data_IF_012123618718
#
_entry.id   IF_012123618718
#
_cell.length_a   1.000
_cell.length_b   1.000
_cell.length_c   1.000
_cell.angle_alpha   90.00
_cell.angle_beta   90.00
_cell.angle_gamma   90.00
#
_symmetry.space_group_name_H-M   'P 1'
#
loop_
_entity.id
_entity.type
_entity.pdbx_description
1 polymer ?
#
# COMPACT_ATOMS: atom_id res chain seq x y z
N UNK A 1 33.30 0.92 -17.47
CA UNK A 1 33.40 2.57 -17.02
C UNK A 1 34.32 3.09 -16.06
N UNK A 2 35.03 4.09 -16.24
CA UNK A 2 36.02 4.14 -15.21
C UNK A 2 35.45 5.56 -14.47
N UNK A 3 35.04 5.56 -13.20
CA UNK A 3 34.48 6.74 -12.43
C UNK A 3 36.50 7.58 -12.23
N UNK A 4 36.35 8.90 -12.61
CA UNK A 4 37.31 9.72 -12.22
C UNK A 4 36.07 10.52 -10.88
N UNK A 5 37.10 11.16 -10.33
CA UNK A 5 36.49 12.27 -9.26
C UNK A 5 36.40 13.55 -10.01
N UNK A 6 35.96 14.54 -9.53
CA UNK A 6 35.84 15.94 -10.31
C UNK A 6 36.71 16.02 -8.88
N UNK A 7 37.27 17.56 -9.44
CA UNK A 7 37.83 18.42 -8.44
C UNK A 7 37.23 19.25 -7.73
N UNK A 8 35.90 19.52 -8.72
CA UNK A 8 34.74 20.30 -7.95
C UNK A 8 33.96 19.53 -7.71
N UNK A 9 33.34 19.58 -6.52
CA UNK A 9 31.90 18.88 -5.76
C UNK A 9 31.03 20.22 -5.41
N UNK A 10 29.46 19.75 -6.00
CA UNK A 10 28.88 20.49 -4.93
C UNK A 10 28.06 19.60 -3.89
N UNK A 11 28.11 20.24 -2.28
CA UNK A 11 27.68 19.77 -1.21
C UNK A 11 26.37 19.47 -1.24
N UNK A 12 25.81 18.36 -1.24
CA UNK A 12 24.59 17.71 -0.94
C UNK A 12 24.55 18.09 0.87
N UNK A 13 23.38 19.02 0.99
CA UNK A 13 23.44 19.04 2.06
C UNK A 13 21.65 18.61 2.20
N UNK A 14 21.04 17.89 3.36
CA UNK A 14 20.34 17.20 3.48
C UNK A 14 19.40 18.51 4.66
N UNK A 15 18.41 18.86 3.89
CA UNK A 15 17.50 19.75 4.40
C UNK A 15 16.11 19.09 4.44
N UNK A 16 16.17 17.81 4.81
CA UNK A 16 14.66 17.32 5.58
C UNK A 16 14.70 18.08 6.88
N UNK A 17 13.29 18.70 6.84
CA UNK A 17 13.29 19.41 8.16
C UNK A 17 12.06 18.92 9.04
N UNK A 18 12.67 17.55 9.75
CA UNK A 18 12.20 16.76 10.55
C UNK A 18 11.88 15.85 9.70
N UNK A 19 13.19 14.98 9.47
CA UNK A 19 12.86 13.71 9.56
C UNK A 19 12.48 13.17 10.70
N UNK A 20 11.13 12.52 10.65
CA UNK A 20 10.47 12.06 11.53
C UNK A 20 11.68 10.88 12.01
N UNK A 21 12.32 11.01 13.06
CA UNK A 21 12.50 10.18 14.07
C UNK A 21 11.58 9.86 14.93
N UNK A 22 10.76 9.33 13.56
CA UNK A 22 9.12 8.41 13.89
C UNK A 22 9.37 7.60 14.52
N UNK A 23 8.62 7.17 16.00
CA UNK A 23 8.33 5.81 16.22
C UNK A 23 8.19 4.75 14.60
N UNK A 24 9.08 3.49 14.79
CA UNK A 24 8.95 2.90 13.55
C UNK A 24 7.28 2.42 13.37
N UNK A 25 6.87 2.69 12.22
CA UNK A 25 5.26 2.28 11.97
C UNK A 25 4.79 0.94 12.26
N UNK A 26 5.30 0.41 11.43
CA UNK A 26 5.47 -0.73 11.18
C UNK A 26 6.43 -2.28 11.87
N UNK A 27 6.04 -3.17 12.05
CA UNK A 27 7.31 -4.56 12.41
C UNK A 27 8.50 -4.15 12.01
N UNK A 28 9.44 -4.90 12.60
CA UNK A 28 11.50 -4.55 12.56
C UNK A 28 11.14 -5.27 11.33
N UNK A 29 10.61 -5.50 10.22
CA UNK A 29 10.89 -6.26 9.14
C UNK A 29 10.06 -5.54 7.90
N UNK A 30 9.90 -4.41 8.49
CA UNK A 30 8.78 -3.71 7.37
C UNK A 30 9.31 -1.95 7.41
N UNK A 31 9.46 -1.56 6.41
CA UNK A 31 9.61 0.19 5.78
C UNK A 31 8.63 0.85 7.07
N UNK A 32 9.00 2.21 6.94
CA UNK A 32 7.71 2.83 7.80
C UNK A 32 6.50 3.48 6.87
N UNK A 33 6.86 3.05 5.43
CA UNK A 33 5.74 3.47 4.26
C UNK A 33 5.49 2.55 3.56
N UNK A 34 4.95 1.52 2.81
CA UNK A 34 5.00 0.23 2.43
C UNK A 34 3.88 0.50 0.77
N UNK A 35 4.91 0.33 -0.06
CA UNK A 35 3.77 0.47 -1.33
C UNK A 35 4.15 -1.14 -2.40
N UNK A 36 3.82 -1.92 -1.78
CA UNK A 36 3.71 -3.26 -2.75
C UNK A 36 2.84 -3.71 -3.59
N UNK A 37 3.73 -4.50 -4.37
CA UNK A 37 3.05 -5.07 -5.62
C UNK A 37 3.35 -6.68 -5.37
N UNK A 38 2.14 -7.19 -4.92
CA UNK A 38 1.90 -9.19 -5.07
C UNK A 38 1.34 -9.04 -6.07
N UNK A 39 1.81 -10.29 -6.94
CA UNK A 39 2.02 -10.90 -8.00
C UNK A 39 1.81 -12.16 -8.25
N UNK A 40 0.97 -13.00 -8.62
CA UNK A 40 1.48 -14.73 -8.46
C UNK A 40 -0.32 -15.16 -9.44
N UNK A 41 -0.18 -16.10 -9.88
CA UNK A 41 -1.45 -17.03 -10.59
C UNK A 41 -2.91 -16.91 -9.61
N UNK A 42 -4.16 -16.85 -10.20
CA UNK A 42 -5.16 -17.34 -8.98
C UNK A 42 -4.55 -18.62 -7.80
N UNK A 43 -5.20 -18.67 -7.02
CA UNK A 43 -4.93 -19.27 -6.09
C UNK A 43 -3.53 -19.82 -5.08
N UNK A 44 -2.32 -18.78 -6.24
CA UNK A 44 -1.39 -18.55 -5.45
C UNK A 44 -0.70 -18.12 -4.40
N UNK A 45 -2.09 -17.98 -3.15
CA UNK A 45 -1.53 -17.13 -2.15
C UNK A 45 -1.77 -15.91 -1.48
N UNK A 46 -1.92 -15.17 -2.75
CA UNK A 46 -1.83 -13.31 -2.73
C UNK A 46 -2.29 -13.04 -1.59
N UNK A 47 -3.78 -13.19 -1.22
CA UNK A 47 -5.06 -12.96 -0.38
C UNK A 47 -4.36 -12.99 1.30
N UNK A 48 -3.74 -14.60 0.88
CA UNK A 48 -3.19 -15.03 2.84
C UNK A 48 -2.16 -14.13 2.71
N UNK A 49 -1.28 -14.15 1.76
CA UNK A 49 0.14 -13.01 2.57
C UNK A 49 -0.14 -11.80 2.74
N UNK A 50 -0.77 -11.06 2.15
CA UNK A 50 -1.78 -9.98 2.69
C UNK A 50 -2.42 -10.12 4.05
N UNK A 51 -3.38 -10.79 4.11
CA UNK A 51 -3.98 -11.34 5.63
C UNK A 51 -3.06 -11.35 6.86
N UNK A 52 -1.69 -11.85 6.16
CA UNK A 52 -1.10 -12.69 7.49
C UNK A 52 -0.16 -11.13 7.63
N UNK A 53 0.09 -10.53 6.96
CA UNK A 53 0.87 -9.37 7.41
C UNK A 53 -0.27 -8.20 7.55
N UNK A 54 -1.22 -8.26 7.75
CA UNK A 54 -2.24 -7.12 8.60
C UNK A 54 -2.06 -8.31 9.75
N UNK A 55 -2.51 -9.04 10.29
CA UNK A 55 -2.79 -10.09 11.23
C UNK A 55 -1.58 -10.14 12.52
N UNK A 56 -0.36 -10.17 11.49
CA UNK A 56 1.19 -10.93 12.47
C UNK A 56 1.43 -9.29 13.29
N UNK A 57 1.90 -9.53 14.45
CA UNK A 57 2.42 -9.39 15.29
C UNK A 57 3.21 -8.07 15.13
N UNK A 58 4.47 -8.54 14.11
CA UNK A 58 5.33 -7.75 13.63
C UNK A 58 5.37 -7.90 12.25
N UNK A 59 4.26 -7.35 11.82
CA UNK A 59 3.47 -7.27 10.74
C UNK A 59 3.07 -5.90 10.68
N UNK A 60 2.17 -5.26 9.30
CA UNK A 60 1.90 -3.74 9.59
C UNK A 60 0.48 -3.48 10.34
N UNK A 61 1.24 -2.20 10.93
CA UNK A 61 0.11 -1.22 11.48
C UNK A 61 -0.90 -0.22 11.24
N UNK A 62 -1.53 0.05 11.55
CA UNK A 62 -2.42 1.09 11.41
C UNK A 62 -3.95 1.27 11.57
N UNK A 63 -4.62 2.30 11.39
CA UNK A 63 -5.96 2.86 11.93
C UNK A 63 -7.16 2.42 11.72
N UNK A 64 -6.52 2.51 10.23
CA UNK A 64 -7.78 2.68 8.76
C UNK A 64 -7.27 1.38 7.83
N UNK A 65 -8.00 0.78 6.94
CA UNK A 65 -7.89 -0.73 6.46
C UNK A 65 -9.01 -0.51 5.39
N UNK A 66 -8.89 0.59 4.63
CA UNK A 66 -9.48 0.50 3.12
C UNK A 66 -9.16 -0.55 1.85
N UNK A 67 -10.19 -1.21 1.67
CA UNK A 67 -9.94 -2.49 0.50
C UNK A 67 -10.74 -1.99 -0.60
N UNK A 68 -10.56 -2.32 -2.08
CA UNK A 68 -11.30 -1.94 -3.10
C UNK A 68 -10.93 -3.32 -3.71
N UNK A 69 -12.05 -3.84 -4.04
CA UNK A 69 -11.87 -5.65 -4.52
C UNK A 69 -13.60 -5.64 -5.03
N UNK A 70 -13.10 -6.20 -6.26
CA UNK A 70 -14.86 -7.05 -7.02
C UNK A 70 -14.79 -8.49 -6.35
N UNK A 71 -14.35 -8.85 -5.47
CA UNK A 71 -14.23 -10.05 -5.19
C UNK A 71 -14.43 -10.03 -3.43
N UNK A 72 -15.00 -8.67 -2.55
CA UNK A 72 -14.95 -8.98 -1.12
C UNK A 72 -16.14 -9.93 -1.04
N UNK A 73 -17.10 -10.32 -1.70
CA UNK A 73 -17.64 -11.80 -1.00
C UNK A 73 -16.82 -12.92 -1.19
N UNK A 74 -15.35 -12.94 -0.81
CA UNK A 74 -15.37 -14.01 -0.99
C UNK A 74 -14.94 -14.25 0.72
N UNK A 75 -15.00 -15.57 0.92
CA UNK A 75 -15.13 -15.87 2.82
C UNK A 75 -14.19 -15.18 3.73
N UNK A 76 -12.94 -15.26 2.70
CA UNK A 76 -11.50 -14.19 3.55
C UNK A 76 -11.53 -12.79 3.37
N UNK A 77 -12.42 -12.46 3.04
CA UNK A 77 -13.11 -10.85 2.83
C UNK A 77 -13.85 -10.97 3.75
N UNK A 78 -14.79 -11.94 4.01
CA UNK A 78 -16.21 -11.91 4.60
C UNK A 78 -15.27 -11.64 6.30
N UNK A 79 -14.32 -12.79 6.80
CA UNK A 79 -13.31 -12.79 7.77
C UNK A 79 -13.24 -11.76 7.94
N UNK A 80 -12.38 -10.97 7.36
CA UNK A 80 -11.46 -9.53 7.56
C UNK A 80 -12.62 -8.50 8.16
N UNK A 81 -13.41 -8.87 7.14
CA UNK A 81 -14.89 -7.94 7.73
C UNK A 81 -15.62 -8.22 9.36
N UNK A 82 -16.02 -9.36 9.68
CA UNK A 82 -15.76 -9.95 10.90
C UNK A 82 -15.10 -9.42 11.91
N UNK A 83 -13.68 -9.66 11.87
CA UNK A 83 -12.86 -9.04 12.89
C UNK A 83 -12.43 -7.81 12.55
N UNK A 84 -12.56 -7.03 11.74
CA UNK A 84 -12.39 -5.61 11.89
C UNK A 84 -13.68 -5.03 12.48
N UNK A 85 -14.77 -5.98 12.54
CA UNK A 85 -16.09 -5.17 13.09
C UNK A 85 -15.89 -5.09 14.59
N UNK A 86 -15.16 -6.39 14.71
CA UNK A 86 -14.65 -6.53 16.87
C UNK A 86 -13.63 -5.78 16.92
N UNK A 87 -12.88 -4.81 16.15
CA UNK A 87 -11.61 -4.14 16.77
C UNK A 87 -11.99 -2.58 16.64
N UNK A 88 -12.65 -1.78 17.87
CA UNK A 88 -12.90 -0.80 17.92
C UNK A 88 -11.93 0.17 18.11
N UNK A 89 -10.61 0.12 17.59
CA UNK A 89 -9.85 1.43 17.46
C UNK A 89 -9.27 1.37 16.12
N UNK A 90 -9.83 0.08 14.92
CA UNK A 90 -9.71 0.33 13.84
C UNK A 90 -10.69 0.20 12.98
N UNK A 91 -10.48 1.20 11.45
CA UNK A 91 -11.77 1.40 10.83
C UNK A 91 -11.91 0.77 9.68
N UNK A 92 -12.51 0.23 8.87
CA UNK A 92 -12.77 -0.80 7.91
C UNK A 92 -13.67 -0.28 6.80
N UNK A 93 -13.30 0.28 5.57
CA UNK A 93 -13.56 0.53 4.39
C UNK A 93 -13.67 -0.06 3.39
N UNK A 94 -14.63 -1.34 2.83
CA UNK A 94 -14.79 -1.57 1.86
C UNK A 94 -15.67 -1.06 0.38
N UNK A 95 -14.70 -1.64 -0.76
CA UNK A 95 -15.11 -0.65 -1.81
C UNK A 95 -15.52 -1.43 -2.53
N UNK A 96 -16.41 -1.40 -3.34
CA UNK A 96 -16.80 -2.38 -4.88
C UNK A 96 -16.64 -1.60 -6.27
N UNK A 97 -16.73 -0.06 -6.01
CA UNK A 97 -16.47 0.07 -7.62
C UNK A 97 -15.64 1.56 -7.25
N UNK A 98 -15.14 1.54 -8.77
CA UNK A 98 -14.20 2.63 -8.84
C UNK A 98 -14.17 4.24 -8.41
N UNK A 99 -15.38 4.33 -8.70
CA UNK A 99 -15.82 5.88 -8.67
C UNK A 99 -16.06 6.39 -7.05
N UNK A 100 -16.40 5.47 -6.24
CA UNK A 100 -16.28 4.93 -4.64
C UNK A 100 -15.03 5.72 -3.90
N UNK A 101 -14.17 5.49 -4.42
CA UNK A 101 -12.79 5.21 -3.72
C UNK A 101 -12.02 6.92 -3.74
N UNK A 102 -12.19 6.93 -2.35
CA UNK A 102 -11.59 8.91 -1.92
C UNK A 102 -10.32 8.63 -2.53
N UNK A 103 -9.96 10.30 -2.75
CA UNK A 103 -8.57 10.69 -2.93
C UNK A 103 -7.79 10.34 -2.00
N UNK A 104 -6.40 10.12 -2.26
CA UNK A 104 -5.36 9.89 -1.49
C UNK A 104 -5.35 11.12 -0.32
N UNK A 105 -5.26 11.98 -1.03
CA UNK A 105 -5.92 13.55 -0.13
C UNK A 105 -6.90 14.09 0.70
N UNK A 106 -7.50 12.69 0.37
CA UNK A 106 -8.92 12.86 1.92
C UNK A 106 -9.06 11.43 2.42
N UNK A 107 -8.19 10.39 2.08
CA UNK A 107 -7.64 9.34 2.84
C UNK A 107 -7.18 9.74 4.29
N UNK A 108 -7.65 9.10 5.36
CA UNK A 108 -7.16 9.30 6.73
C UNK A 108 -5.45 8.80 6.69
N UNK A 109 -5.11 9.63 8.08
CA UNK A 109 -3.78 9.00 8.40
C UNK A 109 -3.42 7.48 8.98
N UNK A 110 -2.34 7.16 8.69
CA UNK A 110 -2.16 6.31 8.92
C UNK A 110 -3.32 4.49 8.70
N UNK A 111 -2.95 4.87 6.94
CA UNK A 111 -3.75 4.03 6.57
C UNK A 111 -2.90 3.09 5.89
N UNK A 112 -3.54 2.01 5.95
CA UNK A 112 -3.35 0.92 4.48
C UNK A 112 -4.50 1.15 3.13
N UNK A 113 -4.01 0.98 2.66
CA UNK A 113 -5.05 1.00 1.16
C UNK A 113 -5.06 -0.65 0.56
N UNK A 114 -5.59 -1.26 0.00
CA UNK A 114 -5.51 -2.96 -0.56
C UNK A 114 -6.26 -2.82 -1.43
N UNK A 115 -5.81 -3.34 -3.15
CA UNK A 115 -6.24 -3.24 -4.37
C UNK A 115 -6.31 -4.53 -4.73
N UNK A 116 -7.24 -5.26 -4.52
CA UNK A 116 -7.15 -6.75 -4.99
C UNK A 116 -8.19 -6.93 -5.90
N UNK A 117 -8.21 -7.59 -7.08
CA UNK A 117 -8.98 -8.39 -8.17
C UNK A 117 -9.41 -6.98 -9.01
N UNK A 118 -9.00 -5.88 -9.25
CA UNK A 118 -9.30 -4.95 -10.07
C UNK A 118 -8.32 -4.50 -10.85
N UNK A 119 -7.82 -5.25 -11.60
CA UNK A 119 -6.49 -5.27 -12.97
C UNK A 119 -6.89 -4.78 -14.12
N UNK A 120 -8.50 -4.71 -14.56
CA UNK A 120 -9.89 -4.22 -15.27
C UNK A 120 -10.14 -3.28 -15.41
N UNK A 121 -10.28 -2.87 -13.98
CA UNK A 121 -10.75 -1.38 -13.92
C UNK A 121 -9.70 0.00 -13.81
N UNK A 122 -10.27 1.07 -13.70
CA UNK A 122 -9.62 2.09 -14.17
C UNK A 122 -8.45 2.71 -12.78
N UNK A 123 -7.14 2.40 -13.37
CA UNK A 123 -6.15 2.46 -12.71
C UNK A 123 -5.26 3.78 -12.71
N UNK A 124 -6.19 5.34 -12.62
CA UNK A 124 -6.02 6.50 -12.18
C UNK A 124 -5.98 6.31 -10.73
N UNK A 125 -6.91 5.89 -9.62
CA UNK A 125 -6.88 5.90 -8.33
C UNK A 125 -5.55 5.07 -7.89
N UNK A 126 -5.28 4.11 -8.24
CA UNK A 126 -4.11 3.22 -7.86
C UNK A 126 -3.33 4.29 -8.21
N UNK A 127 -2.99 4.61 -9.10
CA UNK A 127 -1.78 5.67 -9.63
C UNK A 127 -1.41 6.45 -8.72
N UNK A 128 -2.71 7.43 -8.33
CA UNK A 128 -2.69 8.69 -7.35
C UNK A 128 -2.06 7.91 -5.85
N UNK A 129 -2.84 6.79 -5.53
CA UNK A 129 -2.34 6.13 -4.29
C UNK A 129 -0.98 5.48 -4.47
N UNK A 130 -0.18 4.89 -5.37
CA UNK A 130 1.11 4.56 -5.39
C UNK A 130 2.16 6.04 -5.20
N UNK A 131 2.04 6.99 -6.18
CA UNK A 131 2.26 8.11 -6.15
C UNK A 131 2.29 9.06 -5.14
N UNK A 132 1.75 9.46 -3.94
CA UNK A 132 1.10 10.57 -3.61
C UNK A 132 0.79 10.01 -1.80
N UNK A 133 -0.29 8.81 -1.84
CA UNK A 133 0.00 8.10 -0.59
C UNK A 133 0.97 8.23 0.47
N UNK A 134 2.12 8.29 0.25
CA UNK A 134 3.00 8.18 0.98
C UNK A 134 2.71 9.58 1.84
N UNK A 135 2.41 10.97 1.33
CA UNK A 135 2.89 11.92 1.92
C UNK A 135 1.20 12.11 2.76
N UNK A 136 0.62 11.09 2.74
CA UNK A 136 -0.60 11.03 4.32
C UNK A 136 0.01 10.08 5.39
N UNK A 137 1.29 9.02 5.14
CA UNK A 137 1.39 7.84 5.64
C UNK A 137 0.54 6.44 5.32
N UNK A 138 -0.06 6.91 3.88
CA UNK A 138 -1.09 5.85 3.69
C UNK A 138 -0.22 4.36 2.48
N UNK A 139 0.06 3.30 3.40
CA UNK A 139 0.57 2.07 2.19
C UNK A 139 -0.64 1.79 1.67
N UNK A 140 -0.05 1.34 0.50
CA UNK A 140 -0.18 0.58 -0.63
C UNK A 140 -0.19 -0.53 -0.98
N UNK A 141 -1.06 -1.76 -1.55
CA UNK A 141 -1.09 -2.94 -2.02
C UNK A 141 -1.37 -3.62 -2.99
N UNK A 142 -1.08 -3.76 -3.78
CA UNK A 142 -1.70 -3.90 -5.21
C UNK A 142 -1.87 -5.76 -5.60
N UNK A 143 -2.63 -6.57 -5.22
CA UNK A 143 -2.78 -7.94 -5.58
C UNK A 143 -2.72 -7.92 -6.81
N UNK A 144 -2.31 -8.19 -8.09
CA UNK A 144 -2.37 -9.00 -9.17
C UNK A 144 -1.76 -10.23 -9.65
N UNK A 145 -2.55 -10.47 -10.61
CA UNK A 145 -1.84 -11.53 -11.33
C UNK A 145 -1.06 -11.75 -12.13
N UNK A 146 -0.98 -10.75 -12.79
CA UNK A 146 0.32 -10.57 -13.88
C UNK A 146 0.73 -9.52 -13.60
N UNK A 147 2.66 -9.17 -13.53
CA UNK A 147 3.27 -8.02 -13.13
C UNK A 147 3.39 -7.06 -14.71
N UNK A 148 3.39 -7.64 -15.45
CA UNK A 148 3.65 -7.47 -16.91
C UNK A 148 1.81 -6.52 -17.17
N UNK A 149 1.08 -6.61 -16.88
CA UNK A 149 -0.09 -6.03 -16.88
C UNK A 149 -0.38 -4.28 -15.52
N UNK A 150 0.25 -4.47 -14.94
CA UNK A 150 0.54 -3.35 -14.22
C UNK A 150 1.25 -2.69 -14.95
N UNK A 151 -0.11 -0.73 -14.86
CA UNK A 151 1.41 0.15 -15.44
C UNK A 151 2.34 0.70 -14.75
N UNK A 152 3.56 1.04 -15.66
CA UNK A 152 5.02 0.73 -15.37
C UNK A 152 4.86 2.46 -14.47
N UNK A 153 4.66 3.17 -15.23
CA UNK A 153 5.09 4.30 -14.73
C UNK A 153 3.35 4.73 -13.63
N UNK A 154 3.96 5.37 -12.51
CA UNK A 154 2.82 5.39 -11.35
C UNK A 154 2.59 4.41 -10.29
N UNK A 155 2.85 3.04 -10.70
CA UNK A 155 2.62 2.28 -9.89
C UNK A 155 4.19 1.07 -9.76
N UNK A 156 4.40 0.56 -10.78
CA UNK A 156 5.51 -0.51 -10.93
C UNK A 156 6.84 0.52 -10.36
N UNK A 157 7.13 1.89 -10.88
CA UNK A 157 8.40 2.70 -10.93
C UNK A 157 8.14 3.30 -9.32
N UNK A 158 7.14 3.11 -8.32
CA UNK A 158 7.08 3.41 -7.34
C UNK A 158 7.06 2.48 -6.22
N UNK A 159 6.53 1.52 -6.40
CA UNK A 159 6.69 0.15 -5.49
C UNK A 159 7.95 0.10 -4.62
N UNK A 160 7.75 -0.09 -3.48
CA UNK A 160 9.44 0.14 -2.48
C UNK A 160 9.30 -1.49 -2.06
#
# INVERSE_FOLDING_TARGET
MRFVKQNDSIEVLNYDTGAHVGSRRHGTLLPNTVRCIIVGSSASGKTNLMLSLLFHENGLRFVNLYVYSKSLYQPKYELLNEIMSNVKEATYFPYKENDDILDPEEAQLNSIFIFDDVACDKQDKIRAYFSMGRHKSVDCFYLCQSYARIPKHLIRDNAN
#
